data_IF_513834302976
#
_entry.id   IF_513834302976
#
_cell.length_a   1.000
_cell.length_b   1.000
_cell.length_c   1.000
_cell.angle_alpha   90.00
_cell.angle_beta   90.00
_cell.angle_gamma   90.00
#
_symmetry.space_group_name_H-M   'P 1'
#
loop_
_entity.id
_entity.type
_entity.pdbx_description
1 polymer ?
#
# COMPACT_ATOMS: atom_id res chain seq x y z
N UNK A 1 -74.26 68.46 -3.97
CA UNK A 1 -73.86 67.86 -2.62
C UNK A 1 -74.85 66.43 -2.23
N UNK A 2 -75.83 66.07 -2.77
CA UNK A 2 -76.73 64.89 -3.00
C UNK A 2 -75.95 63.76 -4.04
N UNK A 3 -75.25 64.03 -5.15
CA UNK A 3 -74.29 62.66 -5.87
C UNK A 3 -73.10 62.17 -5.07
N UNK A 4 -72.58 63.34 -4.57
CA UNK A 4 -71.18 62.55 -3.56
C UNK A 4 -71.49 61.91 -2.95
N UNK A 5 -72.99 62.20 -1.59
CA UNK A 5 -73.00 61.20 -0.88
C UNK A 5 -73.34 59.79 -1.20
N UNK A 6 -74.15 60.13 -2.10
CA UNK A 6 -74.75 58.44 -3.09
C UNK A 6 -73.33 57.99 -3.31
N UNK A 7 -72.56 58.20 -3.88
CA UNK A 7 -71.23 57.64 -4.75
C UNK A 7 -70.07 57.08 -3.33
N UNK A 8 -70.53 58.18 -2.41
CA UNK A 8 -69.53 57.55 -1.29
C UNK A 8 -69.66 56.05 -0.20
N UNK A 9 -71.40 56.28 -0.17
CA UNK A 9 -71.76 55.17 0.08
C UNK A 9 -71.67 54.00 -0.50
N UNK A 10 -72.06 54.31 -1.87
CA UNK A 10 -72.04 52.59 -2.54
C UNK A 10 -70.59 52.31 -2.84
N UNK A 11 -69.04 53.02 -2.78
CA UNK A 11 -67.84 52.93 -2.31
C UNK A 11 -67.81 52.43 -1.00
N UNK A 12 -68.14 52.69 -0.04
CA UNK A 12 -68.22 51.96 1.36
C UNK A 12 -68.87 50.61 1.45
N UNK A 13 -70.06 50.32 0.70
CA UNK A 13 -70.67 48.99 0.65
C UNK A 13 -69.63 48.05 0.02
N UNK A 14 -68.85 48.45 -1.35
CA UNK A 14 -67.80 47.92 -1.88
C UNK A 14 -66.52 47.99 -1.02
N UNK A 15 -66.61 48.68 -0.45
CA UNK A 15 -64.74 48.62 0.53
C UNK A 15 -65.41 47.48 1.93
N UNK A 16 -66.66 47.62 2.01
CA UNK A 16 -66.61 46.64 3.21
C UNK A 16 -66.87 44.72 2.86
N UNK A 17 -67.63 44.92 1.62
CA UNK A 17 -67.69 43.59 0.71
C UNK A 17 -66.39 43.15 0.81
N UNK A 18 -65.12 43.79 -0.09
CA UNK A 18 -64.02 43.77 -0.09
C UNK A 18 -63.13 43.46 1.55
N UNK A 19 -63.30 44.10 2.08
CA UNK A 19 -62.93 43.87 3.73
C UNK A 19 -62.86 42.25 4.35
N UNK A 20 -64.38 42.05 3.78
CA UNK A 20 -64.86 40.69 4.82
C UNK A 20 -64.49 39.70 3.31
N UNK A 21 -64.28 39.85 2.23
CA UNK A 21 -63.64 38.91 1.41
C UNK A 21 -62.32 38.52 2.28
N UNK A 22 -61.26 39.87 2.16
CA UNK A 22 -59.82 39.85 2.55
C UNK A 22 -60.08 38.65 3.89
N UNK A 23 -60.91 39.06 4.64
CA UNK A 23 -61.13 38.82 6.56
C UNK A 23 -60.83 36.98 5.97
N UNK A 24 -62.01 36.56 5.02
CA UNK A 24 -62.11 35.40 4.68
C UNK A 24 -60.63 34.71 3.91
N UNK A 25 -60.12 35.14 3.08
CA UNK A 25 -59.09 34.59 2.66
C UNK A 25 -57.79 34.60 3.65
N UNK A 26 -57.56 35.64 4.85
CA UNK A 26 -56.70 35.74 5.36
C UNK A 26 -56.88 34.32 6.58
N UNK A 27 -58.38 33.68 6.89
CA UNK A 27 -58.83 32.91 7.88
C UNK A 27 -58.18 31.70 7.11
N UNK A 28 -58.29 31.48 5.73
CA UNK A 28 -58.83 30.37 5.45
C UNK A 28 -56.50 30.29 5.09
N UNK A 29 -55.93 31.16 4.71
CA UNK A 29 -54.19 31.08 5.03
C UNK A 29 -53.87 30.68 6.30
N UNK A 30 -54.69 31.20 7.40
CA UNK A 30 -54.08 31.25 8.28
C UNK A 30 -53.92 29.19 8.99
N UNK A 31 -55.05 28.69 8.58
CA UNK A 31 -55.61 27.56 8.64
C UNK A 31 -54.76 26.48 7.83
N UNK A 32 -54.65 27.08 6.64
CA UNK A 32 -53.70 26.11 5.78
C UNK A 32 -51.84 26.11 6.42
N UNK A 33 -52.12 27.71 6.66
CA UNK A 33 -50.31 27.54 7.57
C UNK A 33 -50.56 26.79 9.09
N UNK A 34 -51.23 26.75 9.22
CA UNK A 34 -51.62 25.59 10.25
C UNK A 34 -51.34 24.12 10.47
N UNK A 35 -52.27 24.03 9.33
CA UNK A 35 -52.14 22.46 8.24
C UNK A 35 -50.70 21.95 8.17
N UNK A 36 -49.97 23.22 7.22
CA UNK A 36 -48.75 22.91 7.05
C UNK A 36 -47.43 22.46 7.95
N UNK A 37 -47.55 23.76 9.48
CA UNK A 37 -47.00 23.54 10.62
C UNK A 37 -47.23 22.32 11.15
N UNK A 38 -48.34 21.47 11.19
CA UNK A 38 -48.37 20.56 11.53
C UNK A 38 -47.50 18.95 10.91
N UNK A 39 -47.68 18.93 9.47
CA UNK A 39 -47.36 18.45 8.34
C UNK A 39 -45.72 18.32 9.05
N UNK A 40 -45.43 19.49 8.76
CA UNK A 40 -43.78 19.58 8.72
C UNK A 40 -43.47 18.95 10.01
N UNK A 41 -44.08 19.16 11.35
CA UNK A 41 -43.53 18.50 12.56
C UNK A 41 -43.40 17.09 12.34
N UNK A 42 -44.63 16.39 11.87
CA UNK A 42 -44.95 15.15 11.43
C UNK A 42 -43.59 14.46 10.75
N UNK A 43 -43.56 15.16 9.94
CA UNK A 43 -42.15 14.70 8.67
C UNK A 43 -40.83 15.26 9.69
N UNK A 44 -40.82 15.81 10.43
CA UNK A 44 -39.49 16.39 10.94
C UNK A 44 -39.61 14.99 12.22
N UNK A 45 -40.29 14.77 12.78
CA UNK A 45 -40.43 13.62 13.62
C UNK A 45 -40.08 12.03 13.39
N UNK A 46 -41.25 12.33 11.56
CA UNK A 46 -40.49 10.77 11.06
C UNK A 46 -39.12 10.97 10.77
N UNK A 47 -38.43 12.04 9.95
CA UNK A 47 -37.29 11.92 9.82
C UNK A 47 -36.21 11.59 10.90
N UNK A 48 -36.32 12.64 12.27
CA UNK A 48 -35.68 11.54 13.26
C UNK A 48 -35.52 10.11 13.49
N UNK A 49 -37.10 9.38 13.32
CA UNK A 49 -37.14 8.22 14.06
C UNK A 49 -36.51 7.31 12.74
N UNK A 50 -36.36 8.00 11.46
CA UNK A 50 -35.88 6.84 10.41
C UNK A 50 -34.34 7.48 10.88
N UNK A 51 -33.68 8.38 11.14
CA UNK A 51 -32.00 7.98 11.20
C UNK A 51 -31.99 7.11 12.24
N UNK A 52 -32.83 7.71 13.25
CA UNK A 52 -32.62 6.35 14.74
C UNK A 52 -32.72 4.82 14.26
N UNK A 53 -33.38 4.68 13.69
CA UNK A 53 -33.90 3.23 13.54
C UNK A 53 -32.51 2.37 12.51
N UNK A 54 -31.91 4.06 11.35
CA UNK A 54 -31.26 3.82 10.40
C UNK A 54 -29.70 3.63 11.17
N UNK A 55 -29.35 4.11 12.26
CA UNK A 55 -28.12 4.13 13.12
C UNK A 55 -28.30 2.84 14.13
N UNK A 56 -29.50 2.75 14.71
CA UNK A 56 -29.60 1.32 15.16
C UNK A 56 -29.11 -0.11 14.41
N UNK A 57 -29.74 0.35 13.56
CA UNK A 57 -29.53 -0.98 12.00
C UNK A 57 -28.48 -1.41 11.51
N UNK A 58 -27.88 0.16 11.50
CA UNK A 58 -26.07 -0.01 10.98
C UNK A 58 -25.50 -0.73 12.45
N UNK A 59 -25.60 -0.28 13.44
CA UNK A 59 -25.21 -1.09 14.71
C UNK A 59 -25.04 -2.74 14.70
N UNK A 60 -26.40 -2.85 14.35
CA UNK A 60 -27.07 -3.88 14.34
C UNK A 60 -26.36 -5.34 13.22
N UNK A 61 -26.28 -4.45 12.20
CA UNK A 61 -25.65 -5.14 11.04
C UNK A 61 -23.87 -5.71 11.50
N UNK A 62 -23.31 -4.22 12.26
CA UNK A 62 -22.32 -4.62 12.52
C UNK A 62 -21.88 -5.29 13.38
N UNK A 63 -22.89 -5.80 14.52
CA UNK A 63 -22.88 -6.28 15.90
C UNK A 63 -23.31 -8.01 14.91
N UNK A 64 -23.83 -8.02 13.67
CA UNK A 64 -23.80 -9.26 12.89
C UNK A 64 -22.89 -9.63 12.35
N UNK A 65 -22.10 -9.08 11.84
CA UNK A 65 -20.65 -8.93 11.09
C UNK A 65 -20.15 -10.66 11.19
N UNK A 66 -19.93 -11.59 11.35
CA UNK A 66 -18.74 -12.69 11.16
C UNK A 66 -17.27 -12.43 11.51
N UNK A 67 -17.27 -11.13 11.19
CA UNK A 67 -15.75 -10.38 10.73
C UNK A 67 -15.94 -9.58 11.87
N UNK A 68 -14.89 -9.22 12.68
CA UNK A 68 -14.10 -8.41 13.37
C UNK A 68 -13.49 -7.65 12.70
N UNK A 69 -14.06 -6.01 12.56
CA UNK A 69 -13.03 -5.04 12.05
C UNK A 69 -11.72 -4.72 12.66
N UNK A 70 -11.42 -5.36 14.06
CA UNK A 70 -10.41 -4.89 14.49
C UNK A 70 -9.07 -5.23 14.14
N UNK A 71 -8.78 -5.16 12.44
CA UNK A 71 -7.52 -5.51 12.31
C UNK A 71 -7.31 -3.81 12.22
N UNK A 72 -6.34 -3.37 13.15
CA UNK A 72 -6.30 -1.81 13.00
C UNK A 72 -4.99 -1.96 12.05
N UNK A 73 -5.14 -0.60 11.29
CA UNK A 73 -3.80 -0.41 10.22
C UNK A 73 -2.42 -0.07 11.17
N UNK A 74 -1.69 -0.61 12.18
CA UNK A 74 -1.25 -0.48 13.25
C UNK A 74 -0.49 -1.83 13.14
N UNK A 75 -1.75 -2.98 13.22
CA UNK A 75 -1.26 -4.75 13.30
C UNK A 75 -0.91 -4.54 12.59
N UNK A 76 -1.19 -4.64 10.82
CA UNK A 76 -0.65 -4.44 9.71
C UNK A 76 0.64 -3.75 9.44
N UNK A 77 1.27 -2.85 10.13
CA UNK A 77 2.59 -2.19 10.05
C UNK A 77 3.12 -3.01 10.91
N UNK A 78 3.02 -3.44 12.23
CA UNK A 78 3.59 -4.35 12.99
C UNK A 78 3.73 -5.93 12.09
N UNK A 79 2.83 -6.52 11.74
CA UNK A 79 2.99 -7.59 11.12
C UNK A 79 3.94 -7.57 9.95
N UNK A 80 4.05 -6.29 8.97
CA UNK A 80 4.58 -5.80 7.90
C UNK A 80 6.37 -6.16 8.31
N UNK A 81 6.46 -5.07 9.26
CA UNK A 81 7.84 -5.32 9.62
C UNK A 81 8.14 -6.34 10.31
N UNK A 82 8.17 -6.82 10.94
CA UNK A 82 8.40 -8.75 11.48
C UNK A 82 8.76 -9.05 10.28
N UNK A 83 7.93 -9.20 8.77
CA UNK A 83 8.08 -10.06 7.68
C UNK A 83 9.07 -9.99 6.88
N UNK A 84 9.32 -8.33 7.31
CA UNK A 84 10.77 -7.57 7.09
C UNK A 84 11.78 -8.26 7.55
N UNK A 85 12.03 -8.20 9.08
CA UNK A 85 12.79 -8.27 9.56
C UNK A 85 13.12 -10.13 9.58
N UNK A 86 11.88 -10.92 9.30
CA UNK A 86 12.42 -12.31 9.22
C UNK A 86 13.15 -12.24 7.58
N UNK A 87 12.93 -11.91 6.41
CA UNK A 87 13.75 -11.95 5.64
C UNK A 87 14.60 -11.26 5.51
N UNK A 88 14.98 -10.29 6.39
CA UNK A 88 16.41 -9.60 6.94
C UNK A 88 17.39 -11.29 6.98
N UNK A 89 16.85 -12.00 8.64
CA UNK A 89 17.59 -12.73 8.93
C UNK A 89 17.71 -14.05 8.16
N UNK A 90 16.91 -14.52 7.30
CA UNK A 90 16.63 -15.55 6.41
C UNK A 90 17.57 -15.51 5.69
N UNK A 91 17.56 -13.90 4.68
CA UNK A 91 18.30 -13.44 3.66
C UNK A 91 20.22 -14.08 4.50
N UNK A 92 20.20 -13.41 5.53
CA UNK A 92 21.60 -13.30 6.39
C UNK A 92 21.89 -14.33 6.87
N UNK A 93 21.09 -15.73 7.05
CA UNK A 93 21.03 -17.10 7.90
C UNK A 93 21.80 -17.63 6.38
N UNK A 94 21.40 -17.58 5.07
CA UNK A 94 22.05 -18.27 4.02
C UNK A 94 23.07 -17.37 3.41
N UNK A 95 23.40 -16.44 3.44
CA UNK A 95 24.07 -15.65 2.35
C UNK A 95 25.21 -15.35 3.61
N UNK A 96 25.33 -15.01 4.88
CA UNK A 96 26.37 -14.96 6.14
C UNK A 96 27.53 -15.46 5.77
N UNK A 97 28.08 -16.79 5.18
CA UNK A 97 29.18 -16.87 4.77
C UNK A 97 30.08 -16.80 3.16
N UNK A 98 29.05 -16.06 2.44
CA UNK A 98 29.88 -15.45 1.50
C UNK A 98 30.88 -13.95 2.11
N UNK A 99 30.18 -13.60 3.48
CA UNK A 99 30.67 -12.13 3.88
C UNK A 99 31.96 -13.34 4.78
N UNK A 100 31.58 -14.22 5.85
CA UNK A 100 32.59 -14.48 6.91
C UNK A 100 33.43 -14.93 6.51
N UNK A 101 33.33 -15.70 5.59
CA UNK A 101 34.72 -17.09 5.28
C UNK A 101 35.29 -16.90 4.28
N UNK A 102 35.44 -15.15 3.72
CA UNK A 102 36.57 -14.86 2.78
C UNK A 102 36.40 -14.55 1.35
N UNK A 103 37.45 -14.44 0.38
CA UNK A 103 37.33 -14.42 -1.07
C UNK A 103 37.73 -16.09 -1.34
N UNK A 104 38.42 -16.77 -0.53
CA UNK A 104 38.62 -18.28 -0.64
C UNK A 104 37.36 -19.53 -0.89
N UNK A 105 36.53 -19.03 0.06
CA UNK A 105 35.11 -19.83 0.08
C UNK A 105 34.47 -19.26 -1.12
N UNK A 106 34.38 -18.08 -1.52
CA UNK A 106 33.32 -17.77 -2.58
C UNK A 106 34.63 -18.70 -4.09
N UNK A 107 35.62 -18.21 -3.94
CA UNK A 107 36.44 -18.82 -5.49
C UNK A 107 36.30 -20.32 -5.51
N UNK A 108 36.46 -21.03 -4.15
CA UNK A 108 35.43 -22.13 -4.09
C UNK A 108 34.78 -22.50 -4.69
N UNK A 109 33.35 -21.94 -4.01
CA UNK A 109 32.08 -22.18 -4.20
C UNK A 109 31.85 -22.15 -5.77
N UNK A 110 32.53 -20.71 -6.43
CA UNK A 110 32.29 -20.59 -7.58
C UNK A 110 32.94 -21.68 -8.64
N UNK A 111 33.71 -22.18 -8.21
CA UNK A 111 34.42 -23.50 -9.11
C UNK A 111 33.58 -24.47 -8.61
N UNK A 112 32.87 -24.90 -7.94
CA UNK A 112 32.28 -25.94 -7.50
C UNK A 112 30.72 -26.13 -8.26
N UNK A 113 30.23 -24.42 -8.48
CA UNK A 113 29.22 -24.83 -8.69
C UNK A 113 29.04 -24.03 -10.06
N UNK A 114 30.63 -23.69 -10.99
CA UNK A 114 30.77 -23.29 -12.56
C UNK A 114 30.44 -24.84 -13.70
N UNK A 115 29.81 -25.74 -12.48
CA UNK A 115 29.34 -27.50 -13.15
C UNK A 115 27.31 -27.62 -13.13
N UNK A 116 27.31 -26.22 -12.85
CA UNK A 116 25.37 -26.83 -12.61
C UNK A 116 25.12 -24.94 -13.05
N UNK A 117 25.69 -25.19 -14.81
CA UNK A 117 25.44 -23.89 -15.47
C UNK A 117 24.10 -23.23 -15.65
N UNK A 118 23.16 -23.70 -15.28
CA UNK A 118 21.33 -23.53 -15.55
C UNK A 118 21.21 -22.24 -14.39
N UNK A 119 22.12 -22.58 -13.31
CA UNK A 119 21.46 -22.22 -12.13
C UNK A 119 21.32 -20.32 -11.64
N UNK A 120 22.83 -20.14 -12.71
CA UNK A 120 22.98 -19.17 -12.52
C UNK A 120 22.49 -17.68 -13.53
N UNK A 121 22.01 -18.38 -14.41
CA UNK A 121 21.50 -17.71 -15.11
C UNK A 121 20.12 -16.92 -14.95
N UNK A 122 19.52 -17.86 -14.57
CA UNK A 122 17.97 -17.78 -14.35
C UNK A 122 17.75 -16.92 -12.79
N UNK A 123 18.97 -16.96 -11.69
CA UNK A 123 18.94 -15.50 -10.51
C UNK A 123 19.50 -14.38 -11.58
N UNK A 124 20.43 -14.16 -12.40
CA UNK A 124 20.95 -13.08 -13.27
C UNK A 124 19.11 -12.87 -13.81
N UNK A 125 19.28 -13.09 -14.60
CA UNK A 125 17.64 -13.25 -15.48
C UNK A 125 16.89 -12.61 -14.44
N UNK A 126 16.46 -13.07 -13.41
CA UNK A 126 15.11 -12.43 -12.35
C UNK A 126 15.76 -11.42 -11.90
N UNK A 127 17.36 -11.14 -11.40
CA UNK A 127 17.57 -9.50 -10.99
C UNK A 127 17.23 -8.83 -12.06
N UNK A 128 17.89 -9.32 -13.33
CA UNK A 128 17.86 -8.17 -14.63
C UNK A 128 16.87 -7.37 -14.67
N UNK A 129 15.25 -8.06 -14.76
CA UNK A 129 14.04 -8.03 -14.44
C UNK A 129 13.77 -6.71 -13.27
N UNK A 130 14.71 -6.04 -12.56
CA UNK A 130 14.73 -5.05 -11.64
C UNK A 130 15.89 -4.11 -11.49
N UNK A 131 15.78 -3.68 -12.29
CA UNK A 131 17.03 -2.55 -13.24
C UNK A 131 17.97 -1.79 -12.40
N UNK A 132 17.19 -1.44 -11.08
CA UNK A 132 18.09 -0.79 -10.24
C UNK A 132 18.63 -1.85 -9.30
N UNK A 133 18.03 -2.76 -8.58
CA UNK A 133 18.99 -3.91 -7.95
C UNK A 133 20.10 -4.58 -8.92
N UNK A 134 19.80 -4.53 -10.19
CA UNK A 134 20.87 -4.90 -11.30
C UNK A 134 22.10 -4.42 -11.45
N UNK A 135 21.42 -2.65 -11.43
CA UNK A 135 22.43 -1.70 -11.42
C UNK A 135 23.26 -1.71 -10.00
N UNK A 136 22.60 -1.89 -8.67
CA UNK A 136 23.42 -1.85 -7.48
C UNK A 136 24.49 -3.12 -7.55
N UNK A 137 24.33 -3.85 -8.29
CA UNK A 137 25.65 -5.02 -7.89
C UNK A 137 27.04 -4.84 -8.26
N UNK A 138 27.63 -4.79 -7.19
CA UNK A 138 29.16 -5.09 -7.37
C UNK A 138 29.47 -3.41 -6.18
N UNK A 139 28.10 -2.73 -5.54
CA UNK A 139 28.71 -1.53 -4.68
C UNK A 139 29.15 -2.54 -3.49
N UNK A 140 30.13 -1.46 -2.36
CA UNK A 140 30.86 -2.23 -1.26
C UNK A 140 29.18 -2.40 -0.43
N UNK A 141 29.76 -3.83 0.63
CA UNK A 141 29.06 -3.77 1.67
C UNK A 141 27.33 -3.40 1.17
N UNK A 142 26.83 -4.09 -0.04
CA UNK A 142 25.31 -3.63 -0.51
C UNK A 142 24.98 -4.90 -0.84
N UNK A 143 25.31 -6.23 -0.95
CA UNK A 143 24.99 -7.42 -1.33
C UNK A 143 23.94 -7.88 -0.74
N UNK A 144 24.34 -8.07 0.56
CA UNK A 144 23.05 -8.01 1.78
C UNK A 144 21.57 -7.74 1.36
N UNK A 145 21.62 -6.61 1.58
CA UNK A 145 20.36 -5.41 1.20
C UNK A 145 19.97 -5.49 -0.68
N UNK A 146 20.73 -6.08 -1.25
CA UNK A 146 20.70 -6.19 -2.60
C UNK A 146 19.62 -7.44 -2.77
N UNK A 147 20.10 -8.27 -2.31
CA UNK A 147 19.25 -9.94 -1.60
C UNK A 147 18.26 -9.78 -1.52
N UNK A 148 18.17 -8.71 -0.48
CA UNK A 148 16.80 -8.70 0.20
C UNK A 148 16.30 -8.38 -0.28
N UNK A 149 16.21 -6.64 -0.75
CA UNK A 149 15.22 -6.40 -1.46
C UNK A 149 14.95 -7.02 -2.87
N UNK A 150 16.06 -7.87 -3.36
CA UNK A 150 15.05 -8.70 -4.50
C UNK A 150 14.44 -9.51 -3.91
N UNK A 151 14.57 -10.44 -3.18
CA UNK A 151 13.51 -11.59 -2.49
C UNK A 151 12.57 -11.09 -2.02
N UNK A 152 12.77 -9.83 -1.28
CA UNK A 152 11.06 -9.04 -0.79
C UNK A 152 10.50 -8.71 -2.16
N UNK A 153 10.87 -8.26 -3.33
CA UNK A 153 10.23 -7.68 -4.84
C UNK A 153 9.49 -9.24 -5.49
N UNK A 154 10.32 -10.24 -4.77
CA UNK A 154 10.32 -11.74 -5.96
C UNK A 154 9.08 -12.07 -5.28
N UNK A 155 9.14 -12.34 -3.55
CA UNK A 155 7.86 -12.48 -2.92
C UNK A 155 6.70 -11.89 -3.40
N UNK A 156 6.85 -10.75 -3.49
CA UNK A 156 6.09 -9.55 -3.84
C UNK A 156 5.56 -9.65 -4.64
N UNK A 157 5.51 -9.54 -6.16
CA UNK A 157 5.90 -9.63 -7.27
C UNK A 157 4.86 -10.84 -7.45
N UNK A 158 4.93 -11.75 -6.58
CA UNK A 158 3.84 -13.40 -6.92
C UNK A 158 2.62 -13.34 -5.59
N UNK A 159 2.89 -12.46 -4.70
CA UNK A 159 1.76 -12.69 -3.70
C UNK A 159 0.91 -11.91 -3.79
N UNK A 160 1.33 -10.42 -3.98
CA UNK A 160 0.56 -9.26 -4.30
C UNK A 160 0.66 -8.48 -6.00
N UNK A 161 1.28 -9.02 -6.83
CA UNK A 161 1.10 -9.06 -7.88
C UNK A 161 0.42 -9.92 -8.91
N UNK A 162 1.40 -10.77 -9.10
CA UNK A 162 1.25 -11.87 -10.77
C UNK A 162 0.33 -13.48 -9.74
N UNK A 163 -0.63 -12.88 -8.61
CA UNK A 163 -1.21 -14.27 -7.99
C UNK A 163 -2.22 -14.41 -9.13
N UNK A 164 -1.75 -15.09 -10.29
CA UNK A 164 -2.64 -16.37 -11.27
C UNK A 164 -3.74 -17.06 -10.59
N UNK A 165 -2.89 -17.58 -9.44
CA UNK A 165 -3.98 -18.40 -8.73
C UNK A 165 -4.88 -17.14 -7.50
N UNK A 166 -5.53 -15.89 -7.84
CA UNK A 166 -6.47 -15.40 -7.01
C UNK A 166 -7.41 -16.43 -7.08
N UNK A 167 -8.10 -16.80 -5.97
CA UNK A 167 -9.39 -17.27 -5.76
C UNK A 167 -10.41 -17.20 -6.83
N UNK A 168 -10.86 -15.84 -7.18
CA UNK A 168 -11.65 -15.34 -7.74
C UNK A 168 -11.30 -14.11 -8.74
N UNK A 169 -10.62 -13.99 -9.85
CA UNK A 169 -10.43 -13.05 -10.70
C UNK A 169 -11.72 -12.47 -11.16
N UNK A 170 -12.80 -13.14 -10.48
CA UNK A 170 -14.31 -12.87 -10.68
C UNK A 170 -14.66 -11.70 -9.65
N UNK A 171 -13.93 -11.85 -8.18
CA UNK A 171 -14.09 -10.79 -7.56
C UNK A 171 -13.05 -9.12 -7.55
N UNK A 172 -11.98 -9.60 -8.26
CA UNK A 172 -11.23 -8.33 -8.60
C UNK A 172 -11.82 -7.37 -9.80
N UNK A 173 -12.78 -8.56 -10.73
CA UNK A 173 -13.64 -7.97 -11.97
C UNK A 173 -14.36 -7.10 -11.16
N UNK A 174 -15.31 -7.98 -9.97
CA UNK A 174 -16.04 -7.02 -9.70
C UNK A 174 -16.09 -5.66 -9.02
N UNK A 175 -15.30 -5.53 -8.22
CA UNK A 175 -14.36 -4.54 -6.92
C UNK A 175 -14.02 -3.51 -8.52
N UNK A 176 -13.48 -3.87 -9.89
CA UNK A 176 -13.37 -3.05 -10.65
C UNK A 176 -14.61 -2.09 -11.36
N UNK A 177 -15.54 -2.81 -11.41
CA UNK A 177 -17.14 -2.60 -11.91
C UNK A 177 -17.61 -1.70 -10.74
N UNK A 178 -17.82 -2.16 -9.37
CA UNK A 178 -18.92 -2.00 -8.13
C UNK A 178 -18.91 0.21 -8.39
N UNK A 179 -17.85 0.93 -7.98
CA UNK A 179 -17.68 1.94 -8.37
C UNK A 179 -18.24 2.37 -9.46
N UNK A 180 -18.44 2.22 -10.79
CA UNK A 180 -18.87 2.47 -12.20
C UNK A 180 -20.70 1.75 -12.30
N UNK A 181 -21.25 0.84 -10.43
CA UNK A 181 -22.71 0.73 -10.38
C UNK A 181 -23.31 2.23 -10.26
N UNK A 182 -24.03 2.51 -11.16
CA UNK A 182 -24.54 4.18 -11.12
C UNK A 182 -26.16 4.54 -10.03
N UNK A 183 -26.63 3.27 -10.07
CA UNK A 183 -28.17 3.56 -9.44
C UNK A 183 -28.83 2.29 -8.34
N UNK A 184 -28.06 2.58 -6.93
CA UNK A 184 -27.91 3.61 -6.34
C UNK A 184 -26.47 3.29 -6.11
N UNK A 185 -25.81 4.82 -6.15
CA UNK A 185 -24.40 4.95 -5.50
C UNK A 185 -23.98 4.10 -4.68
N UNK A 186 -23.40 3.27 -4.61
CA UNK A 186 -22.42 2.47 -3.38
C UNK A 186 -21.59 2.98 -2.89
N UNK A 187 -21.86 3.55 -1.53
CA UNK A 187 -21.10 4.37 -1.02
C UNK A 187 -19.68 3.63 -0.95
N UNK A 188 -18.38 4.22 -0.71
CA UNK A 188 -17.02 3.58 -0.67
C UNK A 188 -16.98 2.49 0.39
N UNK A 189 -17.91 3.08 1.61
CA UNK A 189 -17.34 2.14 2.89
C UNK A 189 -18.53 0.85 2.66
N UNK A 190 -19.32 0.67 2.06
CA UNK A 190 -20.23 -0.03 1.47
C UNK A 190 -19.39 -1.89 0.69
N UNK A 191 -19.09 -0.41 -0.29
CA UNK A 191 -17.94 -1.20 -1.24
C UNK A 191 -16.98 -2.12 -0.40
N UNK A 192 -16.31 -1.67 0.69
CA UNK A 192 -14.97 -2.19 1.57
C UNK A 192 -15.75 -3.37 1.99
N UNK A 193 -16.56 -2.63 3.00
CA UNK A 193 -17.32 -3.58 3.71
C UNK A 193 -17.71 -5.28 3.07
N UNK A 194 -18.50 -4.98 1.64
CA UNK A 194 -18.48 -5.98 0.64
C UNK A 194 -17.58 -6.79 0.48
N UNK A 195 -16.62 -5.81 -0.18
CA UNK A 195 -15.22 -6.61 -0.18
C UNK A 195 -14.88 -7.25 0.94
N UNK A 196 -14.31 -7.10 2.14
CA UNK A 196 -13.84 -7.72 3.19
C UNK A 196 -15.05 -8.89 3.47
N UNK A 197 -16.21 -8.87 3.41
CA UNK A 197 -16.70 -9.81 3.45
C UNK A 197 -16.34 -11.10 2.67
N UNK A 198 -16.86 -10.40 1.55
CA UNK A 198 -16.55 -11.60 0.16
C UNK A 198 -14.96 -12.75 0.10
N UNK A 199 -13.93 -11.69 0.55
CA UNK A 199 -12.65 -12.36 0.99
C UNK A 199 -13.34 -13.54 2.49
N UNK A 200 -13.43 -12.61 3.24
CA UNK A 200 -13.79 -13.55 4.46
C UNK A 200 -14.20 -14.80 4.08
N UNK A 201 -15.78 -14.86 3.11
CA UNK A 201 -15.92 -16.04 2.87
C UNK A 201 -15.24 -16.97 2.23
N UNK A 202 -14.67 -16.46 1.08
CA UNK A 202 -13.55 -17.11 0.14
C UNK A 202 -12.22 -17.85 1.56
N UNK A 203 -11.89 -16.93 2.32
CA UNK A 203 -10.23 -17.41 2.77
C UNK A 203 -11.62 -18.54 4.21
N UNK A 204 -12.44 -18.73 4.18
CA UNK A 204 -13.20 -19.65 5.37
C UNK A 204 -13.41 -20.72 4.61
N UNK A 205 -13.50 -20.70 3.43
CA UNK A 205 -14.02 -21.96 2.54
C UNK A 205 -13.28 -23.28 2.45
N UNK A 206 -14.02 -24.44 3.23
CA UNK A 206 -12.76 -25.27 3.08
C UNK A 206 -11.83 -26.25 2.47
N UNK A 207 -11.53 -25.51 0.79
CA UNK A 207 -10.61 -25.21 -0.19
C UNK A 207 -9.76 -24.92 0.03
N UNK A 208 -10.38 -23.82 0.16
CA UNK A 208 -9.18 -22.31 0.68
C UNK A 208 -7.95 -23.04 1.16
N UNK A 209 -7.58 -23.28 2.49
CA UNK A 209 -6.33 -24.31 2.90
C UNK A 209 -5.19 -24.81 2.08
N UNK A 210 -6.41 -25.59 1.13
CA UNK A 210 -5.03 -26.28 -0.09
C UNK A 210 -5.10 -25.75 -0.75
N UNK A 211 -5.65 -24.61 -1.53
CA UNK A 211 -5.44 -23.93 -2.43
C UNK A 211 -3.80 -22.77 -2.20
N UNK A 212 -4.23 -22.41 -0.96
CA UNK A 212 -3.24 -21.40 -0.31
C UNK A 212 -1.41 -22.62 -0.44
N UNK A 213 -2.32 -23.53 0.29
CA UNK A 213 -0.96 -24.37 0.38
C UNK A 213 -0.20 -24.53 -1.30
N UNK A 214 -0.97 -24.83 -1.94
CA UNK A 214 -0.77 -25.59 -3.36
C UNK A 214 0.16 -24.06 -4.02
N UNK A 215 -0.41 -22.90 -3.58
CA UNK A 215 0.32 -21.78 -3.86
C UNK A 215 1.32 -21.34 -3.22
N UNK A 216 1.92 -21.49 -2.29
CA UNK A 216 2.99 -21.62 -1.48
C UNK A 216 3.94 -22.80 -2.41
N UNK A 217 3.96 -24.28 -2.00
CA UNK A 217 4.46 -24.71 -2.75
C UNK A 217 5.32 -24.68 -4.23
N UNK A 218 4.17 -24.24 -5.24
CA UNK A 218 4.75 -23.75 -6.42
C UNK A 218 5.81 -22.53 -6.68
N UNK A 219 5.50 -21.63 -5.11
CA UNK A 219 6.25 -20.41 -5.55
C UNK A 219 7.63 -20.56 -4.29
N UNK A 220 7.49 -21.77 -3.52
CA UNK A 220 8.71 -21.93 -2.72
C UNK A 220 9.15 -22.94 -3.75
N UNK A 221 9.03 -23.66 -4.56
CA UNK A 221 9.75 -24.40 -5.62
C UNK A 221 10.49 -23.65 -6.67
N UNK A 222 9.76 -22.21 -7.10
CA UNK A 222 10.13 -21.27 -8.00
C UNK A 222 11.46 -20.99 -7.37
N UNK A 223 11.12 -19.96 -6.12
CA UNK A 223 12.24 -19.37 -5.22
C UNK A 223 13.29 -20.35 -4.94
N UNK A 224 13.14 -21.80 -4.51
CA UNK A 224 14.50 -22.79 -4.49
C UNK A 224 15.12 -23.28 -5.41
N UNK A 225 14.56 -23.13 -6.49
CA UNK A 225 15.22 -23.44 -8.00
C UNK A 225 16.07 -22.07 -8.81
N UNK A 226 15.54 -20.94 -8.26
CA UNK A 226 16.39 -19.23 -8.03
C UNK A 226 16.93 -19.81 -7.47
N UNK A 227 17.70 -19.99 -6.44
CA UNK A 227 18.58 -19.82 -5.23
C UNK A 227 19.03 -21.13 -5.02
N UNK A 228 18.97 -22.17 -6.02
CA UNK A 228 19.39 -23.20 -5.75
C UNK A 228 20.94 -23.73 -5.70
N UNK A 229 21.72 -22.31 -6.16
CA UNK A 229 23.30 -22.08 -5.75
C UNK A 229 23.55 -21.67 -4.33
N UNK A 230 22.76 -21.43 -3.30
CA UNK A 230 22.83 -20.47 -2.74
C UNK A 230 23.38 -21.80 -1.23
N UNK A 231 22.33 -23.09 -1.31
CA UNK A 231 22.71 -23.77 -0.05
C UNK A 231 23.60 -24.89 -0.32
N UNK A 232 24.78 -25.04 0.19
CA UNK A 232 25.64 -25.98 0.31
C UNK A 232 24.72 -27.28 0.55
N UNK A 233 25.27 -28.88 0.09
CA UNK A 233 25.03 -30.00 -0.49
C UNK A 233 24.12 -30.34 1.04
N UNK A 234 25.20 -30.48 1.79
CA UNK A 234 24.58 -31.43 3.32
C UNK A 234 23.41 -29.69 3.40
N UNK A 235 23.20 -28.73 3.41
CA UNK A 235 22.29 -27.65 4.21
C UNK A 235 20.72 -27.95 3.03
N UNK A 236 20.95 -28.31 2.20
CA UNK A 236 19.95 -28.33 0.40
C UNK A 236 18.40 -28.78 1.38
N UNK A 237 18.23 -30.13 2.37
CA UNK A 237 17.17 -29.97 2.70
C UNK A 237 16.36 -28.79 3.57
N UNK A 238 17.17 -28.64 4.82
CA UNK A 238 16.98 -27.23 5.64
C UNK A 238 16.87 -26.13 4.65
N UNK A 239 17.62 -25.96 3.55
CA UNK A 239 17.53 -24.61 3.05
C UNK A 239 16.10 -24.43 2.19
N UNK A 240 15.38 -25.87 1.66
CA UNK A 240 13.88 -25.85 0.81
C UNK A 240 13.07 -25.92 1.99
N UNK A 241 13.24 -26.68 3.03
CA UNK A 241 12.00 -26.36 4.33
C UNK A 241 11.95 -24.95 4.64
N UNK A 242 13.07 -24.60 4.64
CA UNK A 242 13.18 -22.80 5.39
C UNK A 242 11.93 -21.97 4.40
N UNK A 243 11.82 -21.97 3.35
CA UNK A 243 11.48 -21.17 2.16
C UNK A 243 9.91 -21.18 2.52
N UNK A 244 9.07 -22.06 2.56
CA UNK A 244 7.54 -21.63 2.60
C UNK A 244 7.32 -20.72 3.84
N UNK A 245 7.84 -20.90 4.61
CA UNK A 245 7.92 -19.66 5.89
C UNK A 245 7.81 -18.09 5.65
N UNK A 246 8.19 -18.31 4.57
CA UNK A 246 8.73 -16.32 3.66
C UNK A 246 7.19 -16.39 2.83
N UNK A 247 6.83 -17.11 2.08
CA UNK A 247 5.51 -16.93 1.77
C UNK A 247 4.27 -17.24 2.80
N UNK A 248 4.21 -18.27 3.85
CA UNK A 248 3.16 -18.54 4.56
C UNK A 248 2.90 -16.99 5.26
N UNK A 249 3.83 -16.13 5.87
CA UNK A 249 3.42 -14.71 6.66
C UNK A 249 3.32 -13.63 5.46
N UNK A 250 3.45 -13.69 4.10
CA UNK A 250 3.43 -12.99 3.13
C UNK A 250 1.93 -13.09 2.77
N UNK A 251 1.47 -14.47 2.70
CA UNK A 251 0.05 -14.49 2.52
C UNK A 251 -1.00 -14.13 3.71
N UNK A 252 -0.04 -14.70 5.26
CA UNK A 252 -1.43 -14.14 6.25
C UNK A 252 -1.51 -12.35 6.11
N UNK A 253 -0.35 -11.48 5.78
CA UNK A 253 -0.04 -9.97 5.77
C UNK A 253 -0.91 -10.13 4.50
N UNK A 254 -1.76 -10.25 2.75
CA UNK A 254 -2.37 -10.27 2.05
C UNK A 254 -3.76 -10.65 2.26
N UNK A 255 -4.44 -11.50 3.35
CA UNK A 255 -5.16 -11.96 3.45
C UNK A 255 -5.70 -10.74 4.39
N UNK A 256 -4.91 -10.82 5.62
CA UNK A 256 -5.52 -9.02 6.42
C UNK A 256 -6.02 -8.00 5.66
N UNK A 257 -4.93 -8.01 4.78
CA UNK A 257 -5.33 -6.69 3.82
C UNK A 257 -6.98 -6.88 2.87
N UNK A 258 -7.14 -7.81 2.51
CA UNK A 258 -7.87 -8.24 1.68
C UNK A 258 -9.51 -8.30 2.64
N UNK A 259 -8.91 -8.96 3.46
CA UNK A 259 -10.50 -9.18 4.44
C UNK A 259 -10.71 -7.79 5.49
N UNK A 260 -9.76 -6.78 5.38
CA UNK A 260 -10.17 -5.22 5.89
C UNK A 260 -11.34 -4.48 5.34
N UNK A 261 -11.98 -3.38 5.88
CA UNK A 261 -12.58 -2.49 5.52
C UNK A 261 -11.72 -1.46 5.11
N UNK A 262 -10.41 -1.26 5.09
CA UNK A 262 -9.68 -0.10 4.77
C UNK A 262 -9.01 -0.73 3.31
N UNK A 263 -9.05 0.46 2.29
CA UNK A 263 -7.88 0.57 1.21
C UNK A 263 -6.41 0.25 1.51
N UNK A 264 -5.82 -0.85 1.56
CA UNK A 264 -4.81 -0.96 1.27
C UNK A 264 -4.45 -1.14 -0.17
N UNK A 265 -3.20 -0.26 -0.52
CA UNK A 265 -2.24 -0.63 -1.80
C UNK A 265 -1.00 -0.54 -1.43
N UNK A 266 -0.40 -1.51 -2.18
CA UNK A 266 0.80 -1.72 -2.27
C UNK A 266 1.73 -1.09 -3.15
N UNK A 267 2.35 0.07 -3.03
CA UNK A 267 2.75 0.78 -4.31
C UNK A 267 4.32 0.00 -4.13
N UNK A 268 4.79 -0.69 -5.26
CA UNK A 268 6.29 -0.80 -5.42
C UNK A 268 6.32 0.39 -6.80
N UNK A 269 7.19 1.20 -5.88
CA UNK A 269 7.73 1.71 -6.97
C UNK A 269 9.71 1.94 -7.18
N UNK A 270 9.00 1.74 -8.27
CA UNK A 270 11.07 1.03 -8.84
C UNK A 270 11.35 2.60 -9.03
N UNK A 271 12.86 2.98 -8.61
CA UNK A 271 13.39 3.75 -8.99
C UNK A 271 13.98 3.54 -10.58
N UNK A 272 13.58 4.16 -11.37
CA UNK A 272 14.05 4.25 -13.24
C UNK A 272 14.74 5.53 -13.18
N UNK A 273 16.12 5.36 -13.87
CA UNK A 273 16.37 6.51 -14.35
C UNK A 273 15.10 7.87 -15.09
N UNK A 274 14.04 7.47 -15.59
CA UNK A 274 13.11 8.34 -15.30
C UNK A 274 12.25 9.14 -14.50
N UNK A 275 12.05 8.33 -13.69
CA UNK A 275 11.65 9.00 -11.66
C UNK A 275 12.70 8.94 -10.73
N UNK A 276 14.22 9.04 -10.82
CA UNK A 276 14.66 9.41 -10.13
C UNK A 276 14.51 10.68 -9.98
N UNK A 277 14.35 11.52 -10.71
CA UNK A 277 14.28 13.33 -10.29
C UNK A 277 13.01 13.54 -9.38
N UNK A 278 12.19 12.49 -9.49
CA UNK A 278 10.83 12.13 -8.78
C UNK A 278 11.27 11.90 -7.05
N UNK A 279 12.11 10.92 -7.17
CA UNK A 279 12.65 10.26 -5.75
C UNK A 279 13.55 11.02 -5.14
N UNK A 280 14.43 12.16 -6.19
CA UNK A 280 15.68 13.06 -5.13
C UNK A 280 14.27 14.32 -4.73
N UNK A 281 13.51 14.38 -5.54
CA UNK A 281 12.33 15.55 -5.08
C UNK A 281 11.88 15.12 -3.75
N UNK A 282 11.12 13.79 -3.36
CA UNK A 282 10.88 13.40 -2.13
C UNK A 282 11.28 13.20 -1.42
N UNK A 283 13.12 12.52 -1.16
CA UNK A 283 14.58 13.22 -0.78
C UNK A 283 14.00 14.15 -0.03
N UNK A 284 14.08 15.55 -0.58
CA UNK A 284 14.56 16.75 -0.03
C UNK A 284 13.03 17.32 0.71
N UNK A 285 11.79 16.70 -0.36
CA UNK A 285 10.77 16.40 0.80
C UNK A 285 10.60 16.14 2.31
N UNK A 286 11.50 14.88 2.49
CA UNK A 286 11.58 14.46 3.66
C UNK A 286 10.68 13.37 3.79
N UNK A 287 9.57 13.32 2.74
CA UNK A 287 8.73 11.92 2.38
C UNK A 287 9.57 10.51 1.99
N UNK A 288 10.83 10.28 2.23
CA UNK A 288 11.39 8.97 1.90
C UNK A 288 12.57 9.22 2.94
N UNK A 289 13.04 8.01 3.45
CA UNK A 289 14.05 7.67 4.57
C UNK A 289 15.13 7.13 3.59
N UNK A 290 16.72 7.54 4.35
CA UNK A 290 17.55 7.04 3.69
C UNK A 290 18.52 6.16 4.47
N UNK A 291 19.08 5.21 3.58
CA UNK A 291 20.05 4.38 4.51
C UNK A 291 21.44 4.59 3.93
N UNK A 292 22.52 4.84 4.27
CA UNK A 292 24.15 4.51 3.55
C UNK A 292 24.35 3.22 3.25
N UNK A 293 24.94 2.73 2.38
CA UNK A 293 25.60 1.21 2.83
C UNK A 293 26.55 1.47 3.32
N UNK A 294 27.70 2.19 3.66
CA UNK A 294 28.85 2.39 4.00
C UNK A 294 28.50 2.14 5.82
N UNK A 295 27.35 2.89 6.34
CA UNK A 295 27.53 3.17 7.99
C UNK A 295 26.37 2.44 8.35
N UNK A 296 25.43 1.46 7.55
CA UNK A 296 24.24 0.47 7.44
C UNK A 296 22.75 1.15 8.80
N UNK A 297 23.01 2.32 9.10
CA UNK A 297 22.50 3.44 9.60
C UNK A 297 21.47 4.06 8.76
N UNK A 298 20.60 3.82 9.47
CA UNK A 298 19.20 4.93 8.92
C UNK A 298 19.88 6.67 8.86
N UNK A 299 20.00 7.04 8.01
CA UNK A 299 20.65 8.81 7.78
C UNK A 299 18.94 9.54 7.42
N UNK A 300 18.56 10.59 8.33
CA UNK A 300 17.32 11.55 7.87
C UNK A 300 18.49 11.98 6.44
N UNK A 301 17.48 12.85 5.58
CA UNK A 301 18.17 13.62 4.71
C UNK A 301 19.11 15.05 5.66
N UNK A 302 18.09 15.35 6.64
CA UNK A 302 19.16 15.85 7.05
C UNK A 302 20.21 15.83 7.74
N UNK A 303 20.61 14.60 8.44
CA UNK A 303 21.68 14.33 8.95
C UNK A 303 22.79 13.79 7.92
N UNK A 304 22.30 13.22 6.72
CA UNK A 304 23.30 13.25 5.82
C UNK A 304 23.76 14.72 4.92
N UNK A 305 22.88 15.27 5.00
CA UNK A 305 23.18 16.65 4.39
C UNK A 305 23.99 17.77 5.74
N UNK A 306 23.90 17.36 6.72
CA UNK A 306 24.32 17.78 8.05
C UNK A 306 25.90 17.13 8.36
N UNK A 307 25.84 15.97 7.70
CA UNK A 307 27.49 15.08 7.48
C UNK A 307 28.34 16.27 6.36
N UNK A 308 27.27 16.75 5.35
CA UNK A 308 28.35 17.31 4.43
C UNK A 308 28.74 18.49 5.11
N UNK A 309 29.67 19.05 4.46
CA UNK A 309 29.71 19.99 4.94
C UNK A 309 29.56 21.29 4.05
N UNK A 310 28.80 21.02 3.05
CA UNK A 310 28.22 21.62 2.22
C UNK A 310 26.74 21.01 1.73
N UNK A 311 25.85 21.64 2.14
CA UNK A 311 24.66 21.81 1.49
C UNK A 311 24.38 21.66 -0.05
N UNK A 312 24.17 20.27 -0.39
CA UNK A 312 23.94 19.57 -1.69
C UNK A 312 22.71 20.24 -2.53
N UNK A 313 22.31 20.70 -3.52
CA UNK A 313 21.30 20.55 -4.39
C UNK A 313 20.98 19.78 -4.87
N UNK A 314 19.56 19.39 -5.18
CA UNK A 314 18.96 18.03 -5.64
C UNK A 314 19.74 17.82 -7.10
N UNK A 315 19.74 18.78 -7.57
CA UNK A 315 21.06 18.36 -9.13
C UNK A 315 22.07 17.44 -9.09
N UNK A 316 22.88 18.22 -8.05
CA UNK A 316 24.45 17.59 -7.49
C UNK A 316 23.89 15.88 -6.91
N UNK A 317 22.68 16.19 -6.33
CA UNK A 317 22.67 14.64 -5.48
C UNK A 317 22.01 13.69 -6.72
N UNK A 318 21.11 14.13 -7.58
CA UNK A 318 21.15 13.23 -9.09
C UNK A 318 22.31 13.07 -9.71
N UNK A 319 23.31 13.51 -9.20
CA UNK A 319 24.77 13.60 -10.08
C UNK A 319 25.50 12.81 -9.47
N UNK A 320 25.73 12.61 -8.12
CA UNK A 320 26.78 12.47 -7.20
C UNK A 320 26.77 11.47 -6.51
N UNK A 321 24.91 11.43 -6.15
CA UNK A 321 24.06 10.04 -4.94
C UNK A 321 23.83 8.80 -6.01
N UNK A 322 24.05 7.97 -5.62
CA UNK A 322 23.80 6.71 -6.94
C UNK A 322 22.75 5.99 -5.96
N UNK A 323 21.63 6.57 -5.78
CA UNK A 323 20.47 6.30 -5.23
C UNK A 323 20.33 4.38 -5.86
N UNK A 324 20.80 3.68 -4.93
CA UNK A 324 21.07 2.15 -5.19
C UNK A 324 19.60 1.46 -5.19
N UNK A 325 18.97 1.43 -4.36
CA UNK A 325 17.21 0.68 -4.97
C UNK A 325 16.75 1.32 -3.37
N UNK A 326 15.18 1.03 -3.65
CA UNK A 326 14.27 1.12 -2.50
C UNK A 326 14.23 -0.17 -1.89
N UNK A 327 14.16 -0.27 -0.89
CA UNK A 327 14.30 -1.95 -0.06
C UNK A 327 12.99 -2.22 0.62
N UNK A 328 11.91 -1.15 0.98
CA UNK A 328 10.31 -1.78 1.13
C UNK A 328 9.74 -0.85 0.55
N UNK A 329 8.45 -1.72 -0.13
CA UNK A 329 7.15 -1.32 -0.47
C UNK A 329 6.67 -0.58 0.38
N UNK A 330 6.34 0.85 -0.15
CA UNK A 330 5.12 1.78 0.42
C UNK A 330 4.25 0.71 0.61
N UNK A 331 3.26 0.64 1.58
CA UNK A 331 2.05 0.39 2.28
C UNK A 331 1.51 2.01 2.54
N UNK A 332 0.93 1.48 1.26
CA UNK A 332 -0.27 2.98 1.48
C UNK A 332 -1.62 2.70 1.77
N UNK A 333 -2.35 3.21 2.72
CA UNK A 333 -3.51 3.03 3.56
C UNK A 333 -4.36 4.06 2.94
N UNK A 334 -5.17 4.11 2.27
CA UNK A 334 -6.33 4.58 2.23
C UNK A 334 -7.38 4.83 3.44
N UNK A 335 -7.28 5.60 4.38
CA UNK A 335 -8.04 5.57 5.59
C UNK A 335 -8.46 6.96 4.83
N UNK A 336 -10.04 7.17 4.80
CA UNK A 336 -10.74 8.29 4.64
C UNK A 336 -11.00 8.63 6.45
N UNK A 337 -10.47 9.33 7.01
CA UNK A 337 -10.87 9.82 8.03
C UNK A 337 -11.64 10.97 7.44
N UNK A 338 -13.48 10.64 7.80
CA UNK A 338 -14.25 11.91 7.21
C UNK A 338 -14.07 13.09 7.86
N UNK A 339 -13.44 13.39 8.78
CA UNK A 339 -13.16 14.49 9.99
C UNK A 339 -11.88 15.47 8.94
N UNK A 340 -10.71 14.81 8.14
CA UNK A 340 -9.89 15.85 8.15
C UNK A 340 -9.03 15.38 6.30
N UNK A 341 -9.56 14.51 5.62
CA UNK A 341 -9.48 14.06 4.25
C UNK A 341 -7.62 14.06 3.90
N UNK A 342 -7.33 13.50 5.17
CA UNK A 342 -5.46 12.98 5.09
C UNK A 342 -5.29 11.51 5.14
N UNK A 343 -4.29 10.93 3.91
CA UNK A 343 -4.05 9.76 3.60
C UNK A 343 -3.10 9.47 4.57
N UNK A 344 -2.96 8.54 5.35
CA UNK A 344 -2.11 7.70 6.25
C UNK A 344 -1.11 6.55 5.65
N UNK A 345 0.33 7.27 5.48
CA UNK A 345 1.11 6.18 5.21
C UNK A 345 1.54 5.30 6.38
N UNK A 346 1.08 3.99 6.04
CA UNK A 346 1.63 3.21 7.39
C UNK A 346 3.40 3.08 6.80
N UNK A 347 3.75 2.35 5.84
CA UNK A 347 5.04 2.44 5.70
C UNK A 347 5.54 3.37 4.46
N UNK A 348 6.51 3.81 5.06
CA UNK A 348 7.38 4.56 4.37
C UNK A 348 8.77 4.17 4.00
N UNK A 349 9.03 4.46 2.29
CA UNK A 349 9.85 3.75 1.54
C UNK A 349 11.38 3.91 2.29
N UNK A 350 11.92 3.16 2.44
CA UNK A 350 13.68 3.18 2.51
C UNK A 350 14.47 3.22 1.32
N UNK A 351 15.39 4.22 0.84
CA UNK A 351 16.33 4.14 0.02
C UNK A 351 17.48 4.19 0.20
N UNK A 352 18.58 3.01 -0.12
CA UNK A 352 19.34 2.74 -0.22
C UNK A 352 20.45 3.86 -0.61
N UNK A 353 21.15 4.53 -0.68
CA UNK A 353 21.91 5.53 -1.13
C UNK A 353 23.00 5.32 -1.21
N UNK A 354 23.96 4.88 -2.08
CA UNK A 354 25.89 4.61 -2.64
C UNK A 354 26.45 6.05 -2.51
N UNK A 355 26.52 6.64 -0.95
CA UNK A 355 27.36 7.64 -0.67
C UNK A 355 28.74 7.38 0.09
N UNK A 356 29.51 7.52 -0.79
CA UNK A 356 30.76 7.51 0.30
C UNK A 356 31.29 9.34 -0.21
N UNK A 357 31.65 10.30 1.07
CA UNK A 357 31.78 11.08 1.28
C UNK A 357 32.84 11.43 0.70
N UNK A 358 34.00 10.71 1.19
CA UNK A 358 35.73 10.71 1.10
C UNK A 358 35.65 10.40 -0.60
N UNK A 359 35.02 9.73 -0.83
CA UNK A 359 35.02 9.46 -2.29
C UNK A 359 33.80 10.23 -3.51
N UNK A 360 33.44 11.23 -2.88
CA UNK A 360 32.45 12.10 -4.07
C UNK A 360 33.72 13.43 -4.12
N UNK A 361 34.81 13.36 -3.41
CA UNK A 361 35.74 13.91 -3.33
C UNK A 361 36.80 13.58 -4.31
N UNK A 362 36.93 12.33 -4.56
CA UNK A 362 38.18 11.90 -5.35
C UNK A 362 37.61 10.81 -7.14
N UNK A 363 35.80 11.01 -7.33
CA UNK A 363 35.45 10.88 -8.31
C UNK A 363 33.90 10.54 -8.64
N UNK A 364 33.22 9.60 -9.19
CA UNK A 364 32.05 8.99 -9.67
C UNK A 364 31.94 7.97 -9.26
N UNK A 365 30.98 7.69 -8.15
CA UNK A 365 30.98 6.81 -6.92
C UNK A 365 30.50 5.82 -8.57
N UNK A 366 29.89 5.33 -9.26
CA UNK A 366 29.73 4.39 -10.19
C UNK A 366 30.77 3.53 -10.94
N UNK A 367 31.96 3.83 -10.78
CA UNK A 367 33.28 3.60 -10.75
C UNK A 367 33.82 2.54 -9.96
N UNK A 368 33.23 2.69 -8.89
CA UNK A 368 33.55 1.77 -7.29
C UNK A 368 32.84 0.71 -7.43
N UNK A 369 32.61 -0.01 -8.32
CA UNK A 369 32.54 -1.39 -8.36
C UNK A 369 33.71 -2.36 -7.90
N UNK A 370 33.01 -3.22 -6.99
CA UNK A 370 34.31 -4.25 -6.34
C UNK A 370 33.43 -5.78 -6.58
N UNK A 371 34.37 -6.66 -7.06
CA UNK A 371 33.67 -7.71 -7.14
C UNK A 371 33.40 -8.19 -5.80
N UNK A 372 32.15 -8.06 -5.37
CA UNK A 372 31.21 -8.69 -4.28
C UNK A 372 31.31 -9.77 -4.63
N UNK A 373 30.45 -11.06 -4.22
CA UNK A 373 29.98 -12.25 -3.86
C UNK A 373 29.41 -12.34 -5.11
N UNK A 374 28.04 -11.13 -4.96
CA UNK A 374 26.80 -11.52 -5.84
C UNK A 374 27.04 -10.38 -7.15
N UNK A 375 28.10 -10.07 -7.63
CA UNK A 375 28.73 -9.27 -8.77
C UNK A 375 28.97 -10.48 -9.39
N UNK A 376 30.52 -11.21 -8.87
CA UNK A 376 30.81 -12.97 -9.43
C UNK A 376 29.83 -13.42 -9.67
N UNK A 377 28.39 -14.07 -8.99
CA UNK A 377 27.55 -14.53 -9.14
C UNK A 377 27.01 -14.20 -10.65
N UNK A 378 26.37 -12.54 -11.11
CA UNK A 378 26.30 -12.24 -11.86
C UNK A 378 26.98 -11.84 -13.31
N UNK A 379 28.16 -12.17 -12.92
CA UNK A 379 28.99 -12.44 -13.93
C UNK A 379 29.58 -13.95 -14.85
N UNK A 380 29.17 -14.71 -14.10
CA UNK A 380 28.81 -16.55 -14.52
C UNK A 380 27.72 -16.41 -15.46
#
# INVERSE_FOLDING_TARGET
MAGVRASLETRNIELEGRNAALQDTVTELLEEQRQLKVRLGDIEGENRELKVAREGYMQQIFKLRPFEPDQKPYDLEVDFRDFSYHLDNWAFKWTARFFDSGEEYVNRWLSDMSSSKQVFPQFQQSLQSVPDLYQAVGYPDADSEIFTAWLLRFIWGRVFGDFTMKPTGVLTAIEALMPQCKEPRLDMSTILDWRGQAYHAVFTDPEYPQLRQRAIDVFSAALAETLAFIPEPSQKAAFTRSIPTLFERCFDIYEKCQRSNADYYIDVTYPTRQNVPDVVGRLFRKDVRCQSTRARAILTVDKLVDKLERQLTPVEVEQQLHIIFSIKPAFKMRSWKLYNGREQILQQEILCIAWDPDLVERGNPAQLKEETWLSRVCAL
#
